data_IF_148677639696
#
_entry.id   IF_148677639696
#
_cell.length_a   1.000
_cell.length_b   1.000
_cell.length_c   1.000
_cell.angle_alpha   90.00
_cell.angle_beta   90.00
_cell.angle_gamma   90.00
#
_symmetry.space_group_name_H-M   'P 1'
#
loop_
_entity.id
_entity.type
_entity.pdbx_description
1 polymer ?
#
# COMPACT_ATOMS: atom_id res chain seq x y z
N UNK A 1 11.04 -22.75 -0.12
CA UNK A 1 11.44 -21.77 0.51
C UNK A 1 10.35 -20.80 0.73
N UNK A 2 9.50 -20.39 1.76
CA UNK A 2 8.10 -19.17 2.11
C UNK A 2 8.84 -17.90 1.14
N UNK A 3 8.11 -17.44 0.11
CA UNK A 3 8.25 -16.18 -0.62
C UNK A 3 8.00 -15.22 0.38
N UNK A 4 9.28 -14.09 0.61
CA UNK A 4 8.68 -13.15 1.19
C UNK A 4 8.25 -12.15 0.07
N UNK A 5 7.66 -11.03 0.88
CA UNK A 5 6.77 -9.71 0.45
C UNK A 5 7.90 -9.27 -0.66
N UNK A 6 9.45 -8.86 -0.46
CA UNK A 6 10.10 -8.34 -1.25
C UNK A 6 10.39 -9.51 -2.14
N UNK A 7 10.84 -10.85 -2.45
CA UNK A 7 10.71 -11.82 -3.37
C UNK A 7 9.77 -11.05 -4.53
N UNK A 8 8.61 -11.44 -3.91
CA UNK A 8 7.30 -11.27 -4.32
C UNK A 8 7.22 -9.86 -5.24
N UNK A 9 7.67 -9.22 -4.95
CA UNK A 9 7.70 -7.27 -5.14
C UNK A 9 8.71 -7.19 -6.44
N UNK A 10 9.56 -7.52 -5.94
CA UNK A 10 10.86 -7.61 -6.50
C UNK A 10 10.83 -8.69 -8.60
N UNK A 11 9.58 -9.80 -8.18
CA UNK A 11 9.41 -10.39 -9.60
C UNK A 11 8.13 -9.70 -10.10
N UNK A 12 7.43 -9.19 -9.69
CA UNK A 12 6.16 -8.52 -10.01
C UNK A 12 7.07 -6.69 -10.09
N UNK A 13 7.90 -6.53 -9.97
CA UNK A 13 8.45 -5.33 -10.68
C UNK A 13 8.81 -5.21 -11.85
N UNK A 14 9.69 -6.53 -11.83
CA UNK A 14 10.51 -6.91 -13.24
C UNK A 14 9.25 -6.78 -14.24
N UNK A 15 8.16 -7.72 -14.02
CA UNK A 15 7.02 -7.72 -14.84
C UNK A 15 6.58 -6.48 -15.56
N UNK A 16 6.25 -5.73 -14.14
CA UNK A 16 5.28 -4.59 -14.50
C UNK A 16 6.05 -3.63 -15.62
N UNK A 17 7.23 -3.46 -15.21
CA UNK A 17 8.18 -2.51 -16.14
C UNK A 17 8.21 -2.85 -17.57
N UNK A 18 7.76 -3.99 -18.15
CA UNK A 18 7.56 -4.72 -19.00
C UNK A 18 6.63 -4.42 -20.17
N UNK A 19 5.39 -4.45 -19.06
CA UNK A 19 4.00 -4.66 -19.80
C UNK A 19 3.49 -3.06 -19.52
N UNK A 20 3.64 -2.47 -18.48
CA UNK A 20 3.54 -1.08 -18.36
C UNK A 20 4.81 0.11 -18.60
N UNK A 21 5.33 0.12 -19.73
CA UNK A 21 6.19 1.17 -19.72
C UNK A 21 6.31 2.51 -19.49
N UNK A 22 4.56 2.80 -20.20
CA UNK A 22 4.62 4.18 -20.29
C UNK A 22 3.80 4.47 -18.32
N UNK A 23 3.20 3.68 -18.13
CA UNK A 23 2.92 3.82 -16.63
C UNK A 23 3.97 4.68 -15.81
N UNK A 24 3.21 5.92 -14.38
CA UNK A 24 3.82 6.76 -14.42
C UNK A 24 3.92 6.69 -12.48
N UNK A 25 4.64 7.14 -11.70
CA UNK A 25 3.90 7.43 -10.08
C UNK A 25 3.03 7.80 -9.85
N UNK A 26 2.64 9.11 -10.51
CA UNK A 26 1.22 9.37 -10.54
C UNK A 26 -0.10 8.65 -10.94
N UNK A 27 -0.07 7.88 -12.34
CA UNK A 27 -1.02 7.15 -12.52
C UNK A 27 -0.71 6.01 -12.03
N UNK A 28 0.07 5.25 -10.97
CA UNK A 28 -0.20 3.88 -10.27
C UNK A 28 -1.18 4.60 -8.90
N UNK A 29 -1.10 5.89 -8.90
CA UNK A 29 -1.62 6.09 -7.37
C UNK A 29 -3.65 6.27 -7.70
N UNK A 30 -3.45 7.01 -8.87
CA UNK A 30 -5.02 7.02 -9.60
C UNK A 30 -5.31 5.26 -9.56
N UNK A 31 -4.57 4.27 -9.71
CA UNK A 31 -4.90 3.01 -10.03
C UNK A 31 -5.39 2.63 -8.68
N UNK A 32 -3.95 2.96 -7.85
CA UNK A 32 -4.42 2.67 -5.99
C UNK A 32 -6.05 3.13 -5.62
N UNK A 33 -6.09 4.06 -6.16
CA UNK A 33 -7.71 5.08 -5.60
C UNK A 33 -8.57 4.25 -6.25
N UNK A 34 -8.83 3.48 -7.50
CA UNK A 34 -9.73 2.86 -7.67
C UNK A 34 -9.84 1.29 -7.10
N UNK A 35 -8.58 0.57 -6.40
CA UNK A 35 -8.70 -0.21 -5.61
C UNK A 35 -8.93 0.06 -4.65
N UNK A 36 -8.67 0.73 -3.64
CA UNK A 36 -9.45 1.29 -2.56
C UNK A 36 -10.87 1.34 -2.81
N UNK A 37 -11.77 1.85 -3.53
CA UNK A 37 -13.26 1.70 -4.00
C UNK A 37 -13.59 0.55 -4.38
N UNK A 38 -13.06 -0.45 -4.56
CA UNK A 38 -13.13 -2.24 -4.51
C UNK A 38 -12.92 -2.72 -3.35
N UNK A 39 -12.32 -2.34 -2.73
CA UNK A 39 -12.24 -2.81 -1.09
C UNK A 39 -13.43 -2.00 -0.41
N UNK A 40 -14.16 -0.84 -0.79
CA UNK A 40 -14.88 -0.31 0.34
C UNK A 40 -15.86 -0.38 -0.50
N UNK A 41 -16.22 -1.26 -1.54
CA UNK A 41 -17.39 -2.06 -1.77
C UNK A 41 -17.82 -3.44 -1.17
N UNK A 42 -16.90 -4.03 -1.35
CA UNK A 42 -16.51 -5.43 -0.75
C UNK A 42 -16.53 -5.48 0.58
N UNK A 43 -16.25 -4.57 1.77
CA UNK A 43 -16.84 -4.20 2.61
C UNK A 43 -18.28 -4.24 2.87
N UNK A 44 -18.51 -3.34 2.24
CA UNK A 44 -20.38 -2.72 2.27
C UNK A 44 -20.90 -4.31 2.25
N UNK A 45 -20.46 -4.77 1.09
CA UNK A 45 -21.37 -5.98 0.66
C UNK A 45 -21.54 -7.13 1.76
N UNK A 46 -20.37 -6.73 3.07
CA UNK A 46 -19.79 -7.88 3.69
C UNK A 46 -19.29 -8.87 2.99
N UNK A 47 -18.40 -8.71 2.40
CA UNK A 47 -17.86 -9.75 1.62
C UNK A 47 -16.23 -9.37 1.19
N UNK A 48 -15.61 -9.33 2.45
CA UNK A 48 -14.10 -8.70 2.05
C UNK A 48 -12.89 -9.56 1.06
N UNK A 49 -12.59 -9.04 0.38
CA UNK A 49 -11.51 -9.52 -0.73
C UNK A 49 -10.20 -9.35 -0.14
N UNK A 50 -9.42 -10.64 0.08
CA UNK A 50 -7.86 -9.94 0.08
C UNK A 50 -7.20 -9.97 -1.20
N UNK A 51 -7.70 -10.26 -2.52
CA UNK A 51 -7.01 -9.89 -4.19
C UNK A 51 -6.86 -8.11 -4.10
N UNK A 52 -7.99 -7.87 -3.90
CA UNK A 52 -8.16 -6.48 -3.83
C UNK A 52 -7.21 -5.22 -2.76
N UNK A 53 -6.87 -5.52 -1.67
CA UNK A 53 -5.60 -5.35 -0.99
C UNK A 53 -4.44 -5.61 -1.34
N UNK A 54 -4.42 -6.71 -2.25
CA UNK A 54 -2.87 -6.80 -2.54
C UNK A 54 -2.69 -6.16 -4.10
N UNK A 55 -3.87 -5.64 -4.72
CA UNK A 55 -3.69 -4.76 -5.56
C UNK A 55 -3.68 -3.43 -5.04
N UNK A 56 -4.26 -2.98 -4.31
CA UNK A 56 -4.18 -1.53 -4.03
C UNK A 56 -2.65 -1.91 -3.13
N UNK A 57 -2.03 -3.10 -2.54
CA UNK A 57 -0.26 -2.35 -2.30
C UNK A 57 0.40 -2.60 -3.39
N UNK A 58 0.36 -3.91 -4.84
CA UNK A 58 0.95 -3.19 -5.50
C UNK A 58 0.88 -2.24 -6.26
N UNK A 59 0.10 -1.39 -6.56
CA UNK A 59 -0.12 -0.06 -7.27
C UNK A 59 0.62 1.48 -6.13
N UNK A 60 0.57 0.64 -4.74
CA UNK A 60 1.73 1.40 -3.96
C UNK A 60 2.89 1.54 -4.42
N UNK A 61 3.41 0.22 -4.26
CA UNK A 61 5.19 -0.03 -4.61
C UNK A 61 5.25 -0.03 -5.81
N UNK A 62 4.60 -0.14 -7.25
CA UNK A 62 4.58 0.61 -8.48
C UNK A 62 4.74 2.15 -8.43
N UNK A 63 3.89 2.62 -7.73
CA UNK A 63 4.10 3.82 -7.68
C UNK A 63 5.69 4.80 -7.11
N UNK A 64 5.94 4.15 -5.83
CA UNK A 64 7.08 4.05 -4.93
C UNK A 64 8.46 3.48 -5.85
N UNK A 65 8.48 2.52 -6.44
CA UNK A 65 9.47 2.15 -7.26
C UNK A 65 9.64 2.97 -8.56
N UNK A 66 8.32 3.55 -9.14
CA UNK A 66 8.55 4.63 -10.49
C UNK A 66 8.96 5.99 -9.74
N UNK A 67 8.66 6.52 -8.50
CA UNK A 67 9.51 7.27 -7.72
C UNK A 67 11.24 7.62 -7.27
N UNK A 68 11.62 6.53 -7.51
CA UNK A 68 12.86 6.01 -7.36
C UNK A 68 12.85 5.52 -5.55
N UNK A 69 11.83 5.41 -4.63
CA UNK A 69 11.52 4.29 -3.78
C UNK A 69 11.43 2.59 -3.72
N UNK A 70 12.51 2.39 -2.83
CA UNK A 70 12.75 1.05 -3.11
C UNK A 70 11.68 0.12 -2.09
N UNK A 71 11.37 -1.38 -2.01
CA UNK A 71 10.59 -1.82 -1.65
C UNK A 71 11.42 -1.86 0.10
N UNK A 72 12.38 -2.04 0.31
CA UNK A 72 13.24 -1.95 1.41
C UNK A 72 13.42 -0.75 2.41
N UNK A 73 13.09 0.62 1.44
CA UNK A 73 13.16 1.67 2.18
C UNK A 73 11.58 1.93 2.67
N UNK A 74 10.76 1.40 2.24
CA UNK A 74 9.07 1.07 2.46
C UNK A 74 9.13 0.55 3.86
N UNK A 75 9.93 -0.53 4.21
CA UNK A 75 9.47 -1.35 4.71
C UNK A 75 10.51 -0.92 6.04
N UNK A 76 11.80 -0.26 5.83
CA UNK A 76 12.36 0.33 6.66
C UNK A 76 11.76 1.80 7.52
N UNK A 77 10.85 2.46 6.65
CA UNK A 77 9.94 3.69 7.30
C UNK A 77 8.71 3.09 7.98
N UNK A 78 8.19 2.18 7.36
CA UNK A 78 7.01 0.78 8.03
C UNK A 78 7.87 0.95 9.38
N UNK A 79 8.69 0.05 9.58
CA UNK A 79 9.13 -0.39 11.09
C UNK A 79 9.07 0.93 11.77
N UNK A 80 9.88 1.90 11.26
CA UNK A 80 10.35 3.55 12.63
C UNK A 80 8.80 3.88 12.79
N UNK A 81 8.06 3.83 11.93
CA UNK A 81 6.56 4.03 12.06
C UNK A 81 5.57 3.80 13.29
N UNK A 82 6.01 2.44 13.44
CA UNK A 82 5.40 1.46 14.18
C UNK A 82 6.09 2.01 15.46
N UNK A 83 7.34 2.41 15.90
CA UNK A 83 7.72 2.66 17.02
C UNK A 83 7.48 3.95 17.21
N UNK A 84 7.31 5.08 16.19
CA UNK A 84 6.89 6.57 16.19
C UNK A 84 5.34 6.27 16.60
N UNK A 85 4.38 4.93 15.96
CA UNK A 85 2.84 5.47 17.14
C UNK A 85 2.97 4.68 17.91
N UNK A 86 3.72 4.08 18.41
CA UNK A 86 3.47 3.48 19.49
C UNK A 86 4.20 4.60 20.67
N UNK A 87 4.82 5.22 21.01
CA UNK A 87 5.00 6.44 21.34
C UNK A 87 3.99 7.70 21.46
N UNK A 88 2.84 7.38 20.92
CA UNK A 88 2.22 8.49 21.01
C UNK A 88 0.75 8.16 21.57
N UNK A 89 0.35 9.27 21.89
CA UNK A 89 -1.44 9.37 22.48
C UNK A 89 -2.21 9.64 21.17
N UNK A 90 -3.23 8.74 21.67
CA UNK A 90 -4.36 8.53 20.28
C UNK A 90 -5.68 8.95 21.14
N UNK A 91 -6.16 9.86 20.17
CA UNK A 91 -7.74 9.70 20.76
C UNK A 91 -8.70 9.57 19.57
N UNK A 92 -9.68 8.79 19.98
CA UNK A 92 -11.19 8.37 19.09
C UNK A 92 -11.71 9.28 18.43
N UNK A 93 -11.95 9.46 16.96
CA UNK A 93 -12.60 10.21 16.25
C UNK A 93 -14.11 9.68 16.15
N UNK A 94 -15.11 10.72 15.76
CA UNK A 94 -17.02 10.41 15.76
C UNK A 94 -16.78 9.87 14.41
N UNK A 95 -16.00 9.23 13.96
CA UNK A 95 -15.99 8.34 12.29
C UNK A 95 -15.22 6.97 12.81
N UNK A 96 -14.66 6.63 13.89
CA UNK A 96 -14.44 5.67 14.73
C UNK A 96 -12.75 5.89 13.99
N UNK A 97 -12.66 6.79 13.19
CA UNK A 97 -11.03 7.16 13.03
C UNK A 97 -9.99 7.18 14.24
N UNK A 98 -8.49 7.47 13.93
CA UNK A 98 -7.93 7.77 15.61
C UNK A 98 -6.64 8.73 14.71
N UNK A 99 -6.75 9.69 16.11
CA UNK A 99 -5.97 10.70 15.72
C UNK A 99 -4.81 10.72 16.80
N UNK A 100 -3.59 11.55 16.57
CA UNK A 100 -2.41 11.67 17.71
C UNK A 100 -2.62 13.06 18.25
N UNK A 101 -2.31 13.00 19.62
CA UNK A 101 -2.90 14.08 20.20
C UNK A 101 -1.45 14.73 19.44
N UNK A 102 -1.60 16.18 19.09
CA UNK A 102 -0.65 17.08 19.24
C UNK A 102 0.47 17.83 20.25
#
# INVERSE_FOLDING_TARGET
>A
MQDTLLTLEAERWQWAKQIFPEATAVSSLRKAESEILEIEKDLESGQPNPEEYADAMMCLFDSAQRAGITPEQIVEAYALKIIKNKSRTWSKNPDNSYSHVK
#
